data_IF_700770293322
#
_entry.id   IF_700770293322
#
_cell.length_a   1.000
_cell.length_b   1.000
_cell.length_c   1.000
_cell.angle_alpha   90.00
_cell.angle_beta   90.00
_cell.angle_gamma   90.00
#
_symmetry.space_group_name_H-M   'P 1'
#
loop_
_entity.id
_entity.type
_entity.pdbx_description
1 polymer ?
#
# COMPACT_ATOMS: atom_id res chain seq x y z
N UNK A 1 62.87 -17.34 -38.18
CA UNK A 1 61.31 -16.84 -37.72
C UNK A 1 60.79 -17.27 -37.06
N UNK A 2 60.74 -16.98 -35.48
CA UNK A 2 59.93 -16.73 -34.54
C UNK A 2 59.68 -15.90 -34.00
N UNK A 3 58.62 -15.64 -33.83
CA UNK A 3 57.14 -14.72 -33.42
C UNK A 3 57.08 -14.92 -31.68
N UNK A 4 57.55 -13.70 -30.88
CA UNK A 4 57.38 -13.98 -29.48
C UNK A 4 56.19 -13.33 -29.48
N UNK A 5 55.48 -13.86 -28.83
CA UNK A 5 53.98 -13.41 -28.51
C UNK A 5 54.30 -12.60 -27.20
N UNK A 6 54.11 -11.28 -26.97
CA UNK A 6 54.19 -10.43 -25.87
C UNK A 6 53.16 -10.72 -24.99
N UNK A 7 52.83 -11.38 -23.78
CA UNK A 7 51.96 -11.30 -22.92
C UNK A 7 51.20 -9.90 -22.33
N UNK A 8 50.74 -9.65 -23.10
CA UNK A 8 49.55 -8.13 -22.59
C UNK A 8 49.30 -8.81 -20.68
N UNK A 9 49.57 -8.04 -19.49
CA UNK A 9 49.35 -8.64 -18.67
C UNK A 9 48.01 -7.79 -18.37
N UNK A 10 46.79 -7.55 -18.33
CA UNK A 10 45.83 -6.57 -17.88
C UNK A 10 45.87 -5.93 -16.55
N UNK A 11 46.19 -5.32 -16.46
CA UNK A 11 46.78 -3.97 -15.44
C UNK A 11 45.38 -4.66 -14.57
N UNK A 12 45.14 -4.86 -13.54
CA UNK A 12 43.89 -4.76 -12.00
C UNK A 12 43.51 -3.42 -11.60
N UNK A 13 42.24 -3.15 -12.57
CA UNK A 13 41.97 -1.79 -12.27
C UNK A 13 41.30 -1.73 -11.01
N UNK A 14 42.27 -0.74 -10.39
CA UNK A 14 41.91 -0.52 -8.64
C UNK A 14 40.26 -0.39 -8.67
N UNK A 15 39.59 -1.27 -7.83
CA UNK A 15 38.25 -0.88 -7.04
C UNK A 15 37.93 0.82 -7.08
N UNK A 16 36.91 1.76 -7.39
CA UNK A 16 36.47 2.65 -6.56
C UNK A 16 36.85 2.86 -5.27
N UNK A 17 37.93 3.48 -4.88
CA UNK A 17 37.76 3.71 -3.07
C UNK A 17 36.58 4.25 -2.47
N UNK A 18 35.73 3.39 -1.77
CA UNK A 18 34.53 3.94 -1.57
C UNK A 18 35.09 4.64 -0.28
N UNK A 19 34.62 6.25 -0.58
CA UNK A 19 34.77 7.51 0.70
C UNK A 19 34.57 7.05 1.67
N UNK A 20 35.46 6.72 2.29
CA UNK A 20 35.51 6.68 4.19
C UNK A 20 34.43 7.53 4.98
N UNK A 21 33.34 7.17 5.73
CA UNK A 21 32.90 8.88 6.51
C UNK A 21 33.39 9.46 7.05
N UNK A 22 33.21 11.04 6.39
CA UNK A 22 34.07 11.44 6.98
C UNK A 22 34.37 11.71 8.41
N UNK A 23 35.37 12.21 8.83
CA UNK A 23 35.55 12.26 10.11
C UNK A 23 34.85 13.62 11.00
N UNK A 24 34.60 13.03 12.85
CA UNK A 24 33.46 14.50 13.26
C UNK A 24 34.06 15.78 12.62
N UNK A 25 35.09 16.11 12.93
CA UNK A 25 35.46 17.21 12.53
C UNK A 25 35.50 17.98 11.49
N UNK A 26 35.57 16.95 10.17
CA UNK A 26 35.29 17.37 8.82
C UNK A 26 33.39 17.02 8.50
N UNK A 27 33.09 16.38 8.95
CA UNK A 27 31.68 16.01 8.64
C UNK A 27 31.03 17.59 9.11
N UNK A 28 31.49 18.44 10.77
CA UNK A 28 30.87 19.13 10.84
C UNK A 28 30.91 20.29 10.01
N UNK A 29 32.53 20.52 9.29
CA UNK A 29 32.98 21.88 8.15
C UNK A 29 32.00 21.44 7.17
N UNK A 30 31.46 20.37 6.64
CA UNK A 30 30.71 19.73 5.58
C UNK A 30 29.45 20.28 5.90
N UNK A 31 28.75 19.90 7.16
CA UNK A 31 27.14 20.78 7.42
C UNK A 31 27.20 22.46 7.28
N UNK A 32 28.39 22.60 7.86
CA UNK A 32 28.54 24.39 7.60
C UNK A 32 28.34 24.70 6.43
N UNK A 33 28.98 24.29 5.76
CA UNK A 33 29.47 24.92 4.04
C UNK A 33 28.02 24.09 3.52
N UNK A 34 27.40 23.63 3.31
CA UNK A 34 26.13 22.76 3.01
C UNK A 34 24.67 23.56 3.46
N UNK A 35 24.78 24.28 5.08
CA UNK A 35 24.09 25.42 5.83
C UNK A 35 24.25 26.51 4.84
N UNK A 36 25.59 26.78 4.88
CA UNK A 36 26.16 28.21 3.81
C UNK A 36 25.46 28.24 2.92
N UNK A 37 25.75 27.08 1.63
CA UNK A 37 25.36 27.32 0.39
C UNK A 37 23.66 27.57 0.20
N UNK A 38 23.11 26.94 0.68
CA UNK A 38 21.50 27.17 0.89
C UNK A 38 21.27 28.19 1.40
N UNK A 39 21.67 28.81 2.05
CA UNK A 39 21.30 30.39 3.01
C UNK A 39 21.51 31.18 1.63
N UNK A 40 22.81 31.11 1.19
CA UNK A 40 23.58 31.99 -0.26
C UNK A 40 22.47 32.31 -1.02
N UNK A 41 22.25 30.70 -1.39
CA UNK A 41 21.21 30.46 -2.65
C UNK A 41 19.40 30.95 -2.36
N UNK A 42 19.09 30.78 -0.86
CA UNK A 42 17.84 31.72 -1.14
C UNK A 42 17.96 32.96 -0.78
N UNK A 43 18.95 33.67 -0.42
CA UNK A 43 19.37 35.33 -0.66
C UNK A 43 19.63 35.79 -1.83
N UNK A 44 19.83 35.06 -2.90
CA UNK A 44 20.25 35.29 -4.33
C UNK A 44 18.50 35.90 -4.64
N UNK A 45 18.07 34.54 -4.38
CA UNK A 45 16.52 34.98 -4.72
C UNK A 45 15.76 35.63 -3.89
N UNK A 46 16.23 36.37 -3.17
CA UNK A 46 15.43 37.26 -2.42
C UNK A 46 14.43 36.54 -1.20
N UNK A 47 15.19 35.02 -0.72
CA UNK A 47 14.18 34.66 0.43
C UNK A 47 14.84 34.58 1.55
N UNK A 48 14.62 34.04 2.76
CA UNK A 48 15.30 33.58 3.49
C UNK A 48 14.76 32.41 3.93
N UNK A 49 15.63 31.39 4.37
CA UNK A 49 15.21 29.55 4.62
C UNK A 49 15.43 29.76 6.26
N UNK A 50 13.54 29.18 6.66
CA UNK A 50 14.10 28.50 8.33
C UNK A 50 15.26 27.76 8.79
N UNK A 51 15.21 27.53 10.24
CA UNK A 51 16.34 26.69 10.52
C UNK A 51 16.10 25.67 10.37
N UNK A 52 14.46 25.15 10.48
CA UNK A 52 13.97 23.75 10.40
C UNK A 52 14.28 23.30 8.84
N UNK A 53 14.19 24.11 7.73
CA UNK A 53 14.67 23.50 6.38
C UNK A 53 16.43 23.32 5.91
N UNK A 54 16.90 24.12 6.92
CA UNK A 54 18.66 24.38 6.54
C UNK A 54 18.66 22.73 7.14
N UNK A 55 17.70 22.60 8.72
CA UNK A 55 18.15 21.27 9.79
C UNK A 55 18.47 19.90 8.54
N UNK A 56 16.58 20.17 7.78
CA UNK A 56 16.70 18.91 6.72
C UNK A 56 17.65 19.33 5.64
N UNK A 57 17.78 20.02 5.11
CA UNK A 57 18.63 19.83 4.01
C UNK A 57 20.30 19.15 4.47
N UNK A 58 21.01 19.25 5.75
CA UNK A 58 21.67 18.93 6.40
C UNK A 58 21.32 17.21 6.50
N UNK A 59 20.59 17.09 7.64
CA UNK A 59 20.00 15.95 7.55
C UNK A 59 19.72 14.70 6.61
N UNK A 60 19.26 15.44 4.93
CA UNK A 60 19.63 14.58 4.11
C UNK A 60 20.28 14.49 3.29
N UNK A 61 21.75 15.18 3.35
CA UNK A 61 22.58 15.01 2.79
C UNK A 61 23.32 13.43 3.22
N UNK A 62 23.66 13.24 1.80
CA UNK A 62 24.80 11.99 2.15
C UNK A 62 26.21 12.26 1.83
N UNK A 63 26.66 12.55 2.98
CA UNK A 63 28.46 13.15 3.13
C UNK A 63 29.13 11.89 2.67
N UNK A 64 28.82 11.08 2.10
CA UNK A 64 29.88 9.96 1.12
C UNK A 64 30.57 10.80 -0.27
N UNK A 65 29.31 11.94 -0.59
CA UNK A 65 29.56 12.86 -1.47
C UNK A 65 30.40 13.81 -1.51
N UNK A 66 31.36 14.06 -2.47
CA UNK A 66 32.09 15.06 -2.74
C UNK A 66 31.29 16.64 -2.31
N UNK A 67 31.88 17.46 -1.13
CA UNK A 67 31.51 18.79 -0.96
C UNK A 67 31.09 19.36 -1.94
N UNK A 68 31.25 20.10 -3.13
CA UNK A 68 30.78 20.76 -3.93
C UNK A 68 29.56 19.94 -4.59
N UNK A 69 29.13 18.63 -4.38
CA UNK A 69 27.97 18.12 -5.02
C UNK A 69 26.97 18.23 -3.62
N UNK A 70 27.35 18.07 -2.81
CA UNK A 70 26.51 18.15 -1.28
C UNK A 70 26.22 20.02 -1.75
N UNK A 71 27.03 21.26 -1.37
CA UNK A 71 26.83 22.46 -1.98
C UNK A 71 25.55 23.28 -3.16
N UNK A 72 25.75 22.26 -4.19
CA UNK A 72 24.85 22.58 -5.38
C UNK A 72 23.38 22.23 -4.96
N UNK A 73 23.69 20.44 -4.53
CA UNK A 73 22.33 20.22 -3.79
C UNK A 73 21.50 20.99 -3.13
N UNK A 74 22.68 21.25 -2.00
CA UNK A 74 21.30 22.42 -0.84
C UNK A 74 21.54 23.79 -1.60
N UNK A 75 21.61 24.20 -2.74
CA UNK A 75 21.55 25.36 -3.04
C UNK A 75 20.62 25.40 -4.14
N UNK A 76 20.62 24.24 -4.79
CA UNK A 76 18.81 23.42 -5.79
C UNK A 76 17.66 23.47 -4.62
N UNK A 77 18.02 22.99 -3.57
CA UNK A 77 17.01 22.83 -2.54
C UNK A 77 16.27 23.95 -2.43
N UNK A 78 17.16 25.01 -1.47
CA UNK A 78 16.80 26.36 -1.01
C UNK A 78 16.09 26.81 -2.44
N UNK A 79 16.54 27.13 -3.57
CA UNK A 79 15.86 27.43 -4.87
C UNK A 79 14.24 27.23 -4.97
N UNK A 80 14.39 26.14 -4.66
CA UNK A 80 13.19 25.30 -4.57
C UNK A 80 11.93 25.81 -3.79
N UNK A 81 12.74 26.06 -2.44
CA UNK A 81 11.74 25.88 -1.48
C UNK A 81 11.40 27.75 -1.59
N UNK A 82 12.39 28.82 -1.83
CA UNK A 82 11.80 30.22 -2.28
C UNK A 82 10.66 30.32 -3.13
N UNK A 83 10.69 29.59 -4.27
CA UNK A 83 10.04 29.51 -5.63
C UNK A 83 8.59 28.97 -5.44
N UNK A 84 8.75 27.89 -4.16
CA UNK A 84 7.28 26.49 -3.67
C UNK A 84 6.18 27.71 -3.17
N UNK A 85 5.35 27.83 -4.05
CA UNK A 85 3.28 28.58 -3.81
C UNK A 85 3.03 27.64 -2.90
N UNK A 86 3.36 26.44 -2.53
CA UNK A 86 2.93 24.93 -1.49
C UNK A 86 3.96 25.68 -0.48
N UNK A 87 4.78 26.09 0.02
CA UNK A 87 5.60 26.38 1.00
C UNK A 87 4.90 27.32 2.08
N UNK A 88 4.36 26.32 3.14
CA UNK A 88 3.81 27.55 4.39
C UNK A 88 4.87 28.71 4.85
N UNK A 89 3.95 29.22 5.35
CA UNK A 89 4.27 30.74 5.91
C UNK A 89 5.07 30.56 6.88
N UNK A 90 6.62 30.46 6.77
CA UNK A 90 7.28 30.57 7.86
C UNK A 90 7.45 31.01 8.75
N UNK A 91 6.39 32.24 9.12
CA UNK A 91 6.62 33.45 10.56
C UNK A 91 5.34 33.46 10.87
N UNK A 92 4.17 31.96 10.62
CA UNK A 92 3.68 31.54 11.48
C UNK A 92 2.42 30.17 11.33
N UNK A 93 3.47 29.51 10.36
CA UNK A 93 3.38 27.59 10.12
C UNK A 93 3.05 27.63 11.94
N UNK A 94 1.98 26.71 11.11
CA UNK A 94 2.19 25.19 13.30
C UNK A 94 2.81 24.30 12.88
N UNK A 95 4.33 24.13 13.70
CA UNK A 95 5.32 22.70 13.18
C UNK A 95 4.61 21.06 12.77
N UNK A 96 3.52 21.33 12.80
CA UNK A 96 2.47 20.36 11.44
C UNK A 96 2.88 20.41 10.24
N UNK A 97 2.53 21.59 9.88
CA UNK A 97 2.57 21.90 8.44
C UNK A 97 3.89 22.18 7.71
N UNK A 98 4.90 22.37 8.60
CA UNK A 98 6.13 22.60 8.16
C UNK A 98 6.52 21.25 8.39
N UNK A 99 6.42 20.29 9.23
CA UNK A 99 6.55 19.07 9.06
C UNK A 99 6.31 18.14 7.41
N UNK A 100 4.95 18.62 7.91
CA UNK A 100 4.44 17.95 5.96
C UNK A 100 4.91 18.92 5.08
N UNK A 101 5.05 19.40 4.50
CA UNK A 101 5.99 20.45 3.56
C UNK A 101 7.08 20.06 3.36
N UNK A 102 8.25 19.73 4.52
CA UNK A 102 9.52 18.85 4.70
C UNK A 102 9.18 17.28 4.06
N UNK A 103 8.04 16.81 4.51
CA UNK A 103 8.03 15.28 4.12
C UNK A 103 7.38 15.61 2.78
N UNK A 104 7.13 16.31 2.17
CA UNK A 104 6.46 16.65 0.51
C UNK A 104 8.05 16.64 0.10
N UNK A 105 9.10 17.39 -0.05
CA UNK A 105 10.25 17.71 -0.17
C UNK A 105 10.86 16.51 -0.68
N UNK A 106 10.85 16.00 0.66
CA UNK A 106 11.54 14.68 0.60
C UNK A 106 11.45 13.78 -0.26
N UNK A 107 10.14 13.59 -0.76
CA UNK A 107 9.36 12.63 -2.35
C UNK A 107 9.87 13.79 -3.44
N UNK A 108 9.86 14.95 -3.75
CA UNK A 108 9.94 15.72 -5.01
C UNK A 108 11.80 15.55 -4.94
N UNK A 109 12.25 15.47 -4.10
CA UNK A 109 13.74 15.42 -3.79
C UNK A 109 14.17 13.63 -3.93
N UNK A 110 13.47 12.60 -3.68
CA UNK A 110 13.35 11.49 -3.58
C UNK A 110 13.99 10.78 -5.15
N UNK A 111 13.37 11.30 -5.63
CA UNK A 111 12.80 11.17 -7.07
C UNK A 111 13.90 11.69 -7.95
N UNK A 112 14.35 12.91 -7.67
CA UNK A 112 15.63 13.58 -8.34
C UNK A 112 16.98 12.81 -8.36
N UNK A 113 17.18 11.83 -6.82
CA UNK A 113 17.76 10.99 -6.75
C UNK A 113 18.36 9.78 -7.30
N UNK A 114 16.89 9.29 -8.35
CA UNK A 114 17.16 8.63 -9.19
C UNK A 114 17.14 9.24 -10.38
N UNK A 115 16.53 10.51 -10.85
CA UNK A 115 17.32 11.26 -12.48
C UNK A 115 18.34 12.02 -12.26
N UNK A 116 18.88 12.01 -11.49
CA UNK A 116 20.59 12.84 -11.40
C UNK A 116 21.14 11.52 -11.57
N UNK A 117 21.49 10.53 -10.94
CA UNK A 117 22.00 9.23 -11.47
C UNK A 117 21.78 8.54 -13.11
N UNK A 118 20.47 9.09 -13.76
CA UNK A 118 20.15 8.90 -14.80
C UNK A 118 20.74 9.53 -15.64
N UNK A 119 21.08 10.93 -15.60
CA UNK A 119 21.83 12.24 -16.61
C UNK A 119 23.28 12.25 -15.96
N UNK A 120 23.93 11.87 -15.46
CA UNK A 120 25.04 11.51 -15.00
C UNK A 120 26.00 10.61 -15.48
N UNK A 121 25.99 9.51 -15.88
CA UNK A 121 25.93 8.30 -16.15
C UNK A 121 26.28 7.84 -18.07
N UNK A 122 25.92 9.14 -19.26
CA UNK A 122 25.64 9.00 -19.95
C UNK A 122 26.87 9.19 -20.83
N UNK A 123 28.08 8.66 -20.30
CA UNK A 123 29.94 8.71 -21.06
C UNK A 123 30.53 7.91 -20.36
N UNK A 124 30.47 6.21 -20.37
CA UNK A 124 31.71 5.73 -20.32
C UNK A 124 31.20 4.20 -19.70
N UNK A 125 31.53 3.31 -21.20
CA UNK A 125 31.88 1.97 -21.07
C UNK A 125 30.69 0.56 -20.49
N UNK A 126 30.02 0.62 -21.32
CA UNK A 126 29.24 -0.83 -20.97
C UNK A 126 29.92 -1.99 -20.13
N UNK A 127 28.98 -3.40 -20.32
CA UNK A 127 29.23 -4.43 -19.67
C UNK A 127 28.78 -4.55 -18.08
N UNK A 128 27.92 -5.81 -17.78
CA UNK A 128 27.35 -5.92 -16.67
C UNK A 128 26.07 -5.43 -15.47
N UNK A 129 25.32 -4.98 -16.25
CA UNK A 129 24.36 -4.57 -15.26
C UNK A 129 23.33 -5.93 -14.70
N UNK A 130 24.06 -6.39 -13.46
CA UNK A 130 23.12 -7.20 -12.66
C UNK A 130 23.79 -7.06 -11.52
N UNK A 131 24.32 -6.21 -10.81
CA UNK A 131 25.05 -6.87 -9.44
C UNK A 131 25.59 -5.41 -7.90
N UNK A 132 24.34 -4.64 -8.01
CA UNK A 132 24.41 -3.81 -7.03
C UNK A 132 22.71 -3.48 -6.64
N UNK A 133 22.39 -4.29 -5.98
CA UNK A 133 21.21 -3.59 -5.39
C UNK A 133 21.32 -4.36 -3.64
N UNK A 134 22.44 -3.63 -3.35
CA UNK A 134 22.58 -3.54 -1.81
C UNK A 134 21.98 -2.46 -1.24
N UNK A 135 21.09 -2.90 -0.24
CA UNK A 135 20.52 -1.69 0.87
C UNK A 135 20.84 -0.30 0.65
N UNK A 136 19.75 0.46 0.34
CA UNK A 136 19.77 2.04 0.44
C UNK A 136 18.41 2.39 0.24
N UNK A 137 17.22 1.99 0.39
CA UNK A 137 15.79 2.05 0.68
C UNK A 137 15.88 3.13 1.82
N UNK A 138 16.30 4.62 1.32
CA UNK A 138 15.77 5.91 1.57
C UNK A 138 14.37 6.02 1.89
N UNK A 139 14.11 5.75 3.39
CA UNK A 139 13.08 5.86 3.93
C UNK A 139 13.24 7.81 4.14
N UNK A 140 12.83 8.78 3.60
CA UNK A 140 12.34 9.80 4.05
C UNK A 140 12.15 9.91 6.07
N UNK A 141 12.88 10.29 6.24
CA UNK A 141 12.98 11.00 7.96
C UNK A 141 11.71 11.33 8.34
N UNK A 142 10.30 10.15 8.81
CA UNK A 142 9.32 11.30 9.27
C UNK A 142 9.53 11.15 10.44
N UNK A 143 8.81 12.47 11.38
CA UNK A 143 8.93 12.61 13.30
C UNK A 143 8.82 11.26 13.65
N UNK A 144 8.58 10.13 13.28
CA UNK A 144 8.72 8.92 13.89
C UNK A 144 9.93 8.96 13.98
N UNK A 145 11.09 9.33 13.51
CA UNK A 145 12.60 8.38 13.63
C UNK A 145 13.28 8.81 14.54
N UNK A 146 12.92 9.96 15.72
CA UNK A 146 13.57 9.90 16.70
C UNK A 146 13.62 8.84 17.37
N UNK A 147 14.64 8.32 18.23
CA UNK A 147 14.61 7.51 19.05
C UNK A 147 14.19 7.48 20.33
N UNK A 148 12.89 6.53 20.41
CA UNK A 148 11.68 6.93 21.75
C UNK A 148 12.82 5.97 22.56
N UNK A 149 12.85 6.67 23.67
CA UNK A 149 13.10 5.71 25.02
C UNK A 149 12.17 4.28 24.88
N UNK A 150 13.00 3.37 25.61
CA UNK A 150 12.05 2.24 25.62
C UNK A 150 11.19 1.97 26.65
N UNK A 151 11.28 3.33 27.39
CA UNK A 151 9.91 3.39 28.66
C UNK A 151 8.97 4.29 27.41
N UNK A 152 9.32 5.12 27.40
CA UNK A 152 8.19 5.73 25.96
C UNK A 152 7.74 4.57 25.04
N UNK A 153 8.39 3.85 24.40
CA UNK A 153 8.45 2.38 23.40
C UNK A 153 7.32 1.50 24.41
N UNK A 154 7.54 1.45 25.33
CA UNK A 154 6.96 0.25 26.24
C UNK A 154 5.68 0.82 26.50
N UNK A 155 5.52 1.99 27.43
CA UNK A 155 3.76 2.76 27.16
C UNK A 155 3.03 2.60 26.31
N UNK A 156 3.75 2.91 24.97
CA UNK A 156 3.08 2.76 23.77
C UNK A 156 2.77 1.64 23.03
N UNK A 157 3.57 0.62 23.84
CA UNK A 157 2.80 -0.55 23.71
C UNK A 157 2.04 -1.27 24.34
N UNK A 158 1.55 -0.65 25.94
CA UNK A 158 0.71 -0.98 26.31
C UNK A 158 -0.28 -0.04 26.32
N UNK A 159 -0.76 1.19 25.80
CA UNK A 159 -1.56 1.96 25.09
C UNK A 159 -1.98 1.19 24.04
N UNK A 160 -1.47 0.99 22.86
CA UNK A 160 -1.91 -0.09 21.49
C UNK A 160 -2.56 -1.20 22.43
N UNK A 161 -2.66 -1.71 22.87
CA UNK A 161 -3.09 -3.18 23.60
C UNK A 161 -2.10 -4.38 23.23
N UNK A 162 -0.71 -3.74 23.14
CA UNK A 162 0.53 -5.01 23.48
C UNK A 162 1.01 -4.99 24.56
N UNK A 163 0.90 -5.23 25.98
CA UNK A 163 1.09 -5.28 27.10
C UNK A 163 2.86 -5.90 26.90
N UNK A 164 2.79 -7.35 26.48
CA UNK A 164 3.72 -8.36 25.96
C UNK A 164 4.94 -7.64 25.88
N UNK A 165 4.63 -6.78 24.26
CA UNK A 165 5.86 -5.81 23.89
C UNK A 165 6.38 -5.05 24.68
N UNK A 166 5.89 -4.44 25.78
CA UNK A 166 6.45 -3.64 27.03
C UNK A 166 7.67 -3.99 27.34
N UNK A 167 7.70 -5.31 27.36
CA UNK A 167 8.90 -5.75 28.06
C UNK A 167 9.78 -6.70 27.25
N UNK A 168 9.93 -6.35 26.22
CA UNK A 168 10.52 -7.18 24.81
C UNK A 168 11.50 -6.79 24.81
N UNK A 169 12.78 -7.18 24.89
CA UNK A 169 14.36 -7.44 24.39
C UNK A 169 14.29 -6.49 23.23
N UNK A 170 13.43 -7.00 22.39
CA UNK A 170 13.29 -6.70 20.94
C UNK A 170 12.48 -5.24 20.80
N UNK A 171 12.22 -4.97 21.57
CA UNK A 171 11.61 -3.31 21.47
C UNK A 171 12.05 -1.92 21.31
N UNK A 172 13.32 -1.97 20.94
CA UNK A 172 14.48 -1.36 20.82
C UNK A 172 14.44 -1.40 19.45
N UNK A 173 14.27 -2.45 18.83
CA UNK A 173 14.56 -2.26 17.26
C UNK A 173 13.07 -2.30 16.72
N UNK A 174 12.13 -2.42 17.43
CA UNK A 174 10.77 -1.99 16.69
C UNK A 174 10.50 -0.29 17.18
N UNK A 175 9.85 0.11 15.80
CA UNK A 175 9.57 1.66 15.83
C UNK A 175 8.11 1.86 15.93
N UNK A 176 7.55 2.85 17.20
CA UNK A 176 5.95 2.99 16.91
C UNK A 176 4.94 2.21 16.04
N UNK A 177 5.75 2.80 14.42
CA UNK A 177 4.60 2.02 13.23
C UNK A 177 4.85 0.36 13.75
N UNK A 178 6.03 -0.23 13.66
CA UNK A 178 5.67 -1.78 14.12
C UNK A 178 4.61 -2.23 15.37
N UNK A 179 5.15 -1.13 16.80
CA UNK A 179 3.97 -1.47 17.42
C UNK A 179 2.63 -1.30 16.81
N UNK A 180 2.44 -0.77 16.31
CA UNK A 180 0.61 -0.38 15.68
C UNK A 180 0.54 -1.13 15.05
N UNK A 181 1.06 -1.70 13.83
CA UNK A 181 0.99 -3.19 13.25
C UNK A 181 0.98 -4.08 14.04
N UNK A 182 1.34 -4.41 14.71
CA UNK A 182 1.29 -5.74 15.44
C UNK A 182 0.22 -5.69 16.30
N UNK A 183 -0.08 -4.22 16.86
CA UNK A 183 -1.40 -4.11 17.06
C UNK A 183 -2.75 -4.19 16.35
N UNK A 184 -2.62 -3.64 15.16
CA UNK A 184 -3.68 -3.98 14.31
C UNK A 184 -3.99 -5.29 14.29
N UNK A 185 -3.06 -6.15 13.86
CA UNK A 185 -2.66 -7.25 13.72
C UNK A 185 -3.15 -8.14 14.55
N UNK A 186 -3.32 -7.90 15.62
CA UNK A 186 -3.66 -8.34 17.24
C UNK A 186 -2.98 -9.49 17.51
N UNK A 187 -1.75 -8.96 17.27
CA UNK A 187 -0.44 -10.49 17.13
C UNK A 187 -0.59 -10.31 18.74
N UNK A 188 0.11 -11.84 19.20
CA UNK A 188 -0.02 -12.30 20.33
C UNK A 188 1.82 -12.32 20.92
N UNK A 189 1.91 -12.86 21.69
CA UNK A 189 3.55 -12.86 21.61
C UNK A 189 4.50 -14.43 21.36
N UNK A 190 3.66 -15.68 21.22
CA UNK A 190 3.35 -16.86 20.61
C UNK A 190 3.86 -16.86 19.22
N UNK A 191 3.06 -15.94 18.39
CA UNK A 191 2.97 -15.96 17.02
C UNK A 191 4.39 -14.91 16.51
N UNK A 192 4.31 -13.82 17.55
CA UNK A 192 5.96 -12.98 17.32
C UNK A 192 7.15 -14.21 17.49
N UNK A 193 7.06 -14.90 18.42
CA UNK A 193 7.88 -15.40 18.83
C UNK A 193 8.56 -16.73 17.73
N UNK A 194 7.27 -17.19 17.16
CA UNK A 194 7.37 -18.15 15.90
C UNK A 194 7.93 -17.38 14.95
N UNK A 195 8.17 -16.16 14.55
CA UNK A 195 8.51 -15.63 13.73
C UNK A 195 10.09 -15.32 13.80
N UNK A 196 10.36 -14.74 14.85
CA UNK A 196 11.61 -14.15 15.23
C UNK A 196 12.50 -15.14 16.01
N UNK A 197 12.17 -16.12 16.79
CA UNK A 197 12.61 -17.24 17.37
C UNK A 197 12.68 -18.82 16.15
N UNK A 198 11.30 -18.77 16.32
CA UNK A 198 11.73 -20.24 15.13
C UNK A 198 11.93 -20.42 13.85
N UNK A 199 11.28 -18.93 13.25
CA UNK A 199 11.86 -18.31 11.81
C UNK A 199 12.84 -17.83 11.59
N UNK A 200 13.59 -17.85 12.64
CA UNK A 200 14.96 -16.92 12.70
C UNK A 200 14.76 -14.91 11.93
N UNK A 201 13.68 -15.03 12.35
CA UNK A 201 13.29 -13.34 12.04
C UNK A 201 14.09 -12.41 12.52
N UNK A 202 14.55 -11.19 12.46
CA UNK A 202 14.63 -10.15 12.83
C UNK A 202 13.78 -9.48 12.97
N UNK A 203 13.48 -8.52 14.24
CA UNK A 203 12.30 -7.99 14.48
C UNK A 203 11.66 -6.88 13.86
N UNK A 204 12.45 -6.71 12.79
CA UNK A 204 12.59 -5.77 11.30
C UNK A 204 12.27 -6.40 10.50
N UNK A 205 12.33 -7.91 9.71
CA UNK A 205 12.12 -8.41 8.85
C UNK A 205 10.83 -9.17 9.78
N UNK A 206 10.13 -9.45 10.76
CA UNK A 206 9.21 -10.14 11.25
C UNK A 206 7.85 -8.45 11.21
N UNK A 207 8.56 -7.62 11.82
CA UNK A 207 7.70 -6.34 11.22
C UNK A 207 6.83 -6.03 9.73
N UNK A 208 7.75 -5.96 8.77
CA UNK A 208 7.89 -6.49 7.54
C UNK A 208 6.84 -7.29 6.37
N UNK A 209 6.85 -8.60 7.29
CA UNK A 209 5.84 -10.24 6.96
C UNK A 209 4.70 -9.77 7.29
N UNK A 210 4.51 -9.01 8.69
CA UNK A 210 3.11 -8.72 9.18
C UNK A 210 2.69 -7.56 8.92
N UNK A 211 3.39 -6.44 8.25
CA UNK A 211 2.39 -5.48 7.56
C UNK A 211 2.76 -5.84 5.58
N UNK A 212 3.29 -6.56 5.55
CA UNK A 212 2.95 -7.39 4.31
C UNK A 212 1.35 -8.03 4.12
N UNK A 213 1.21 -9.03 5.00
CA UNK A 213 0.22 -9.43 5.42
C UNK A 213 -1.38 -8.26 5.58
N UNK A 214 -1.02 -7.20 6.35
CA UNK A 214 -1.63 -6.15 6.67
C UNK A 214 -2.34 -5.96 5.06
N UNK A 215 -0.92 -5.42 4.26
CA UNK A 215 -1.69 -5.13 3.14
C UNK A 215 -2.18 -5.91 1.85
N UNK A 216 -1.82 -7.26 1.99
CA UNK A 216 -2.76 -8.15 1.34
C UNK A 216 -3.79 -8.53 2.04
N UNK A 217 -4.38 -8.05 2.96
CA UNK A 217 -5.40 -7.77 3.10
C UNK A 217 -5.63 -9.38 4.35
N UNK A 218 -4.67 -10.22 5.11
CA UNK A 218 -4.93 -11.06 5.33
C UNK A 218 -5.57 -10.62 6.72
N UNK A 219 -6.46 -11.78 7.82
CA UNK A 219 -7.12 -11.07 8.57
C UNK A 219 -6.18 -11.67 9.97
N UNK A 220 -6.46 -10.68 10.80
CA UNK A 220 -5.34 -10.70 12.47
C UNK A 220 -5.11 -12.32 12.60
N UNK A 221 -6.54 -13.42 12.53
CA UNK A 221 -6.37 -14.48 12.77
C UNK A 221 -5.39 -15.25 11.97
N UNK A 222 -5.68 -15.38 10.81
CA UNK A 222 -5.08 -15.67 9.57
C UNK A 222 -3.58 -15.66 9.53
N UNK A 223 -3.06 -14.65 10.20
CA UNK A 223 -1.55 -14.00 10.03
C UNK A 223 -1.21 -14.37 11.13
N UNK A 224 -1.90 -15.03 12.51
CA UNK A 224 -1.37 -15.25 13.39
C UNK A 224 -0.94 -17.23 13.56
N UNK A 225 -1.65 -17.50 12.58
CA UNK A 225 -1.75 -19.06 12.17
C UNK A 225 -0.32 -18.98 11.00
N UNK A 226 -0.39 -18.29 10.21
CA UNK A 226 0.36 -18.30 8.84
C UNK A 226 1.74 -17.97 9.81
N UNK A 227 2.00 -16.73 10.75
CA UNK A 227 3.06 -17.25 11.79
C UNK A 227 3.44 -18.22 12.89
N UNK A 228 2.44 -18.94 13.16
CA UNK A 228 2.52 -20.16 13.81
C UNK A 228 2.99 -21.40 12.63
N UNK A 229 2.73 -21.73 11.91
CA UNK A 229 2.62 -22.92 10.82
C UNK A 229 4.19 -22.41 10.25
N UNK A 230 4.69 -21.31 9.86
CA UNK A 230 5.86 -20.75 9.16
C UNK A 230 7.26 -20.92 10.51
N UNK A 231 6.77 -20.57 11.96
CA UNK A 231 8.22 -20.83 13.00
C UNK A 231 8.04 -22.62 12.79
N UNK A 232 6.53 -23.32 13.19
CA UNK A 232 7.37 -24.78 12.78
C UNK A 232 7.37 -25.49 11.51
N UNK A 233 7.46 -24.82 10.07
CA UNK A 233 8.07 -25.78 9.03
C UNK A 233 9.66 -24.29 9.12
N UNK A 234 9.95 -23.50 9.50
CA UNK A 234 11.26 -23.06 9.47
C UNK A 234 12.41 -23.48 10.58
N UNK A 235 11.39 -23.88 11.47
CA UNK A 235 12.58 -24.18 13.02
C UNK A 235 13.58 -25.55 12.45
N UNK A 236 14.92 -25.27 12.80
CA UNK A 236 15.76 -25.96 12.64
C UNK A 236 16.32 -26.13 11.27
N UNK A 237 16.19 -24.96 10.31
CA UNK A 237 16.37 -24.98 8.86
C UNK A 237 17.45 -24.54 8.70
N UNK A 238 18.63 -24.21 7.99
CA UNK A 238 19.51 -22.99 7.85
C UNK A 238 19.30 -21.80 7.46
N UNK A 239 20.32 -21.07 8.22
CA UNK A 239 20.11 -19.49 7.72
C UNK A 239 19.76 -18.84 6.60
N UNK A 240 19.97 -19.56 5.60
CA UNK A 240 20.14 -19.29 4.20
C UNK A 240 18.64 -20.06 3.34
N UNK A 241 17.92 -21.39 4.23
CA UNK A 241 16.61 -21.45 3.51
C UNK A 241 15.81 -20.91 4.44
N UNK A 242 15.93 -20.54 5.30
CA UNK A 242 15.22 -19.68 5.99
C UNK A 242 14.76 -18.27 5.60
N UNK A 243 16.13 -17.70 5.24
CA UNK A 243 15.47 -16.50 4.33
C UNK A 243 15.06 -16.72 2.98
N UNK A 244 15.56 -17.62 2.25
CA UNK A 244 15.12 -17.91 1.21
C UNK A 244 13.61 -17.87 1.05
N UNK A 245 13.05 -19.01 2.47
CA UNK A 245 11.50 -19.29 2.46
C UNK A 245 10.60 -18.04 2.90
N UNK A 246 11.46 -17.03 3.61
CA UNK A 246 10.92 -15.48 4.09
C UNK A 246 10.75 -14.69 3.01
N UNK A 247 11.89 -14.83 2.49
CA UNK A 247 11.86 -14.08 0.67
C UNK A 247 10.39 -14.47 -0.14
N UNK A 248 10.37 -15.36 -0.18
CA UNK A 248 9.02 -15.99 -1.16
C UNK A 248 8.07 -15.62 -0.42
N UNK A 249 7.70 -15.98 1.00
CA UNK A 249 6.39 -15.74 0.91
C UNK A 249 6.42 -14.04 1.13
N UNK A 250 7.41 -13.41 1.31
CA UNK A 250 6.82 -11.72 1.46
C UNK A 250 6.68 -11.68 -0.30
N UNK A 251 7.22 -12.09 -0.87
CA UNK A 251 6.42 -12.29 -2.68
C UNK A 251 5.87 -12.51 -3.00
N UNK A 252 5.09 -13.59 -2.43
CA UNK A 252 4.10 -13.94 -2.23
C UNK A 252 2.90 -13.12 -1.99
N UNK A 253 3.42 -12.48 -0.83
CA UNK A 253 1.81 -11.43 -0.14
C UNK A 253 2.23 -10.39 -0.44
N UNK A 254 2.91 -10.01 -1.42
CA UNK A 254 3.29 -8.50 -2.33
C UNK A 254 2.25 -9.07 -3.26
N UNK A 255 2.56 -10.12 -4.41
CA UNK A 255 1.62 -10.56 -4.93
C UNK A 255 0.56 -10.89 -5.02
N UNK A 256 -0.02 -11.22 -4.23
CA UNK A 256 -1.40 -11.23 -3.11
C UNK A 256 -2.23 -9.81 -3.22
N UNK A 257 -1.32 -8.84 -2.90
CA UNK A 257 -2.20 -7.10 -2.98
C UNK A 257 -2.36 -7.04 -4.47
N UNK A 258 -0.85 -6.52 -5.26
CA UNK A 258 -0.76 -6.26 -6.54
C UNK A 258 -1.42 -6.94 -7.93
N UNK A 259 -1.27 -8.03 -7.71
CA UNK A 259 -1.54 -9.26 -9.02
C UNK A 259 -1.89 -10.85 -8.60
N UNK A 260 -2.89 -11.21 -8.83
CA UNK A 260 -3.26 -12.64 -8.46
C UNK A 260 -2.88 -13.39 -9.39
N UNK A 261 -2.60 -13.34 -10.40
CA UNK A 261 -1.70 -14.66 -11.48
C UNK A 261 -0.27 -14.57 -10.88
N UNK A 262 0.12 -13.25 -10.34
CA UNK A 262 0.99 -13.72 -9.85
C UNK A 262 1.29 -14.42 -8.30
N UNK A 263 0.62 -13.93 -7.48
CA UNK A 263 0.02 -14.62 -6.17
C UNK A 263 0.08 -16.10 -6.68
N UNK A 264 -1.03 -16.55 -7.91
CA UNK A 264 -0.76 -18.64 -7.60
C UNK A 264 0.80 -18.62 -8.11
N UNK A 265 1.52 -18.11 -9.25
CA UNK A 265 2.52 -18.62 -9.83
C UNK A 265 3.80 -18.14 -8.42
N UNK A 266 3.55 -17.85 -7.51
CA UNK A 266 4.30 -17.58 -6.32
C UNK A 266 4.19 -18.43 -5.53
N UNK A 267 2.97 -19.16 -5.23
CA UNK A 267 2.35 -19.76 -4.52
C UNK A 267 2.69 -21.30 -5.17
N UNK A 268 3.07 -21.45 -6.31
CA UNK A 268 3.52 -22.70 -7.17
C UNK A 268 4.98 -22.50 -6.82
N UNK A 269 5.58 -21.60 -7.18
CA UNK A 269 7.37 -21.80 -7.09
C UNK A 269 7.65 -22.05 -5.27
N UNK A 270 6.47 -22.18 -4.28
CA UNK A 270 7.09 -22.43 -2.77
C UNK A 270 6.32 -23.87 -2.80
N UNK A 271 5.87 -24.66 -3.66
CA UNK A 271 5.17 -25.33 -3.44
C UNK A 271 6.39 -26.49 -3.75
N UNK A 272 6.96 -26.36 -5.12
CA UNK A 272 8.12 -26.96 -5.56
C UNK A 272 9.17 -26.74 -4.43
N UNK A 273 9.71 -25.65 -3.48
CA UNK A 273 10.76 -25.83 -2.87
C UNK A 273 10.44 -26.55 -1.53
N UNK A 274 9.02 -26.48 -1.25
CA UNK A 274 8.55 -27.48 -0.07
C UNK A 274 8.77 -28.74 -0.47
N UNK A 275 8.30 -29.25 -1.62
CA UNK A 275 8.48 -30.43 -2.09
C UNK A 275 9.72 -30.89 -1.89
N UNK A 276 10.96 -30.33 -2.11
CA UNK A 276 12.29 -30.45 -2.00
C UNK A 276 12.48 -30.37 -0.62
N UNK A 277 12.27 -29.65 -0.02
CA UNK A 277 12.01 -29.90 1.69
C UNK A 277 11.46 -30.63 2.64
N UNK A 278 10.12 -31.52 1.99
CA UNK A 278 9.97 -32.61 2.57
C UNK A 278 10.75 -33.35 2.27
N UNK A 279 11.26 -34.01 0.79
CA UNK A 279 12.15 -35.43 0.15
C UNK A 279 13.53 -34.97 1.07
N UNK A 280 14.21 -33.68 1.59
CA UNK A 280 14.75 -33.39 2.28
C UNK A 280 14.74 -33.81 4.48
N UNK A 281 13.82 -33.77 4.25
CA UNK A 281 13.36 -33.37 6.29
C UNK A 281 11.99 -33.94 5.64
N UNK A 282 11.39 -35.75 5.48
CA UNK A 282 9.94 -35.94 5.68
C UNK A 282 9.34 -35.79 7.06
N UNK A 283 10.60 -35.64 8.45
CA UNK A 283 9.76 -34.95 9.51
C UNK A 283 9.09 -33.09 9.42
N UNK A 284 9.39 -32.61 8.36
CA UNK A 284 8.50 -31.76 8.42
C UNK A 284 7.40 -31.51 7.36
N UNK A 285 7.08 -32.97 6.92
CA UNK A 285 6.15 -32.85 5.75
C UNK A 285 4.65 -32.24 6.64
N UNK A 286 4.49 -32.66 7.78
CA UNK A 286 2.97 -32.17 8.27
C UNK A 286 2.83 -30.93 8.37
N UNK A 287 3.84 -30.13 8.77
CA UNK A 287 4.10 -28.95 9.09
C UNK A 287 3.93 -27.93 8.15
N UNK A 288 4.74 -28.19 6.74
CA UNK A 288 4.62 -28.27 5.42
C UNK A 288 3.30 -28.03 4.71
N UNK A 289 2.55 -29.18 4.62
CA UNK A 289 0.87 -29.50 4.42
C UNK A 289 0.13 -27.87 5.14
N UNK A 290 0.24 -28.31 6.44
CA UNK A 290 -0.22 -27.51 7.03
C UNK A 290 -0.18 -25.85 6.69
N UNK A 291 0.70 -25.33 6.12
CA UNK A 291 1.49 -24.04 5.96
C UNK A 291 0.62 -23.74 4.57
N UNK A 292 1.02 -24.72 3.69
CA UNK A 292 0.20 -25.22 2.04
C UNK A 292 -1.17 -24.74 2.72
N UNK A 293 -2.28 -25.86 3.06
CA UNK A 293 -3.41 -25.11 2.58
C UNK A 293 -3.53 -23.87 3.61
N UNK A 294 -3.18 -23.06 4.83
CA UNK A 294 -3.28 -21.84 5.09
C UNK A 294 -2.85 -21.09 3.84
N UNK A 295 -2.49 -21.16 3.38
CA UNK A 295 -2.14 -19.98 2.22
C UNK A 295 -3.04 -20.00 0.72
N UNK A 296 -3.69 -21.35 0.50
CA UNK A 296 -4.41 -21.64 -0.13
C UNK A 296 -5.71 -20.80 0.16
N UNK A 297 -6.27 -21.19 1.59
CA UNK A 297 -7.33 -20.89 2.17
C UNK A 297 -7.51 -18.95 2.38
N UNK A 298 -6.24 -18.44 2.59
CA UNK A 298 -6.28 -17.27 2.57
C UNK A 298 -6.20 -16.70 1.00
N UNK A 299 -5.06 -17.21 -0.31
CA UNK A 299 -5.53 -17.05 -1.12
C UNK A 299 -7.11 -17.19 -1.74
N UNK A 300 -7.45 -18.31 -1.19
CA UNK A 300 -8.97 -18.33 -1.97
C UNK A 300 -9.74 -17.87 -1.77
N UNK A 301 -9.98 -17.03 -0.23
CA UNK A 301 -10.50 -15.90 0.69
C UNK A 301 -10.43 -14.17 -0.48
N UNK A 302 -9.59 -13.94 -0.80
CA UNK A 302 -9.13 -12.70 -1.22
C UNK A 302 -9.66 -13.15 -2.37
N UNK A 303 -9.32 -13.91 -3.47
CA UNK A 303 -10.26 -14.32 -4.99
C UNK A 303 -11.71 -13.71 -4.90
N UNK A 304 -12.07 -14.80 -3.74
CA UNK A 304 -13.64 -14.90 -3.45
C UNK A 304 -14.16 -13.57 -2.92
N UNK A 305 -13.58 -12.55 -1.91
CA UNK A 305 -13.66 -11.46 -1.75
C UNK A 305 -13.51 -10.32 -2.97
N UNK A 306 -12.48 -10.74 -3.89
CA UNK A 306 -12.34 -9.79 -5.29
C UNK A 306 -12.97 -9.88 -5.73
N UNK A 307 -13.67 -11.02 -6.28
CA UNK A 307 -14.48 -11.65 -6.94
C UNK A 307 -15.92 -11.09 -6.70
N UNK A 308 -16.44 -10.64 -5.17
CA UNK A 308 -17.64 -10.32 -4.84
C UNK A 308 -17.47 -8.81 -5.23
N UNK A 309 -16.67 -8.43 -5.03
CA UNK A 309 -16.44 -6.54 -5.23
C UNK A 309 -16.44 -6.14 -6.31
N UNK A 310 -16.27 -7.05 -7.40
CA UNK A 310 -16.16 -7.02 -8.51
C UNK A 310 -17.70 -6.84 -9.36
N UNK A 311 -18.48 -7.67 -8.45
CA UNK A 311 -19.82 -8.11 -9.03
C UNK A 311 -20.51 -7.14 -8.11
N UNK A 312 -20.30 -6.46 -7.29
CA UNK A 312 -21.02 -5.51 -6.85
C UNK A 312 -21.05 -4.21 -7.26
N UNK A 313 -19.98 -3.93 -7.24
CA UNK A 313 -19.32 -2.85 -8.58
C UNK A 313 -20.33 -2.99 -9.80
N UNK A 314 -20.47 -3.96 -10.57
CA UNK A 314 -20.70 -4.48 -11.63
C UNK A 314 -22.34 -3.97 -11.56
N UNK A 315 -22.97 -4.63 -10.28
CA UNK A 315 -24.68 -4.13 -9.75
C UNK A 315 -24.42 -2.39 -9.53
N UNK A 316 -23.60 -1.90 -9.02
CA UNK A 316 -23.52 -0.46 -8.85
C UNK A 316 -23.66 0.38 -10.10
N UNK A 317 -23.18 -0.23 -10.74
CA UNK A 317 -22.78 0.51 -12.43
C UNK A 317 -24.26 0.01 -13.00
N UNK A 318 -24.55 -1.12 -12.73
CA UNK A 318 -26.19 -1.53 -13.49
C UNK A 318 -27.43 -0.55 -13.43
N UNK A 319 -27.34 -0.36 -11.92
CA UNK A 319 -28.32 0.07 -10.96
C UNK A 319 -28.45 2.13 -11.23
N UNK A 320 -27.46 2.69 -11.49
CA UNK A 320 -27.07 4.21 -11.78
C UNK A 320 -26.85 4.07 -13.56
N UNK A 321 -27.06 2.69 -14.39
CA UNK A 321 -27.21 3.08 -15.91
C UNK A 321 -28.81 2.90 -15.58
N UNK A 322 -29.65 2.35 -15.09
CA UNK A 322 -31.15 2.03 -14.93
C UNK A 322 -31.58 3.38 -14.33
N UNK A 323 -31.28 4.45 -13.80
CA UNK A 323 -31.54 5.56 -13.11
C UNK A 323 -31.52 6.58 -14.21
N UNK A 324 -30.38 6.48 -14.64
CA UNK A 324 -30.03 7.35 -15.98
C UNK A 324 -30.83 7.23 -17.04
N UNK A 325 -31.68 6.05 -17.35
CA UNK A 325 -32.51 5.82 -18.40
C UNK A 325 -33.81 5.96 -17.95
N UNK A 326 -33.87 5.90 -16.89
CA UNK A 326 -35.31 6.38 -16.32
C UNK A 326 -35.63 8.08 -16.49
N UNK A 327 -34.55 8.61 -15.69
CA UNK A 327 -34.10 10.09 -16.21
C UNK A 327 -34.38 10.39 -17.39
N UNK A 328 -33.85 9.70 -18.44
CA UNK A 328 -33.76 10.64 -20.03
C UNK A 328 -35.26 10.14 -20.46
N UNK A 329 -35.90 8.78 -19.80
CA UNK A 329 -37.76 8.50 -20.65
C UNK A 329 -38.43 10.09 -19.75
N UNK A 330 -37.80 10.29 -18.48
CA UNK A 330 -38.89 11.20 -17.95
C UNK A 330 -38.23 12.70 -18.40
N UNK A 331 -37.24 12.87 -19.11
CA UNK A 331 -36.82 14.08 -19.52
C UNK A 331 -37.65 14.45 -21.25
N UNK A 332 -37.93 13.14 -21.57
CA UNK A 332 -38.63 12.51 -23.06
C UNK A 332 -39.74 13.07 -22.88
N UNK A 333 -40.42 12.26 -22.22
CA UNK A 333 -41.67 12.08 -21.70
C UNK A 333 -42.14 13.81 -21.80
N UNK A 334 -41.41 14.98 -20.65
CA UNK A 334 -41.85 16.48 -20.57
C UNK A 334 -41.32 17.11 -21.80
N UNK A 335 -40.53 16.81 -22.70
CA UNK A 335 -40.11 17.51 -23.95
C UNK A 335 -41.18 17.01 -25.00
N UNK A 336 -41.90 15.52 -25.15
CA UNK A 336 -43.58 15.42 -25.76
C UNK A 336 -44.57 15.93 -25.53
N UNK A 337 -44.54 16.06 -23.94
CA UNK A 337 -45.67 17.11 -23.52
C UNK A 337 -45.87 18.65 -23.60
N UNK A 338 -44.79 19.32 -23.53
CA UNK A 338 -44.69 20.58 -24.21
C UNK A 338 -44.83 20.57 -25.65
N UNK A 339 -44.48 19.97 -25.90
CA UNK A 339 -45.00 19.76 -27.86
C UNK A 339 -46.36 19.45 -28.23
N UNK A 340 -47.13 18.65 -27.23
CA UNK A 340 -48.61 18.48 -27.26
C UNK A 340 -49.07 19.81 -27.10
N UNK A 341 -48.39 20.79 -25.82
CA UNK A 341 -49.20 21.41 -25.24
C UNK A 341 -49.30 22.65 -26.19
N UNK A 342 -48.26 23.14 -26.69
CA UNK A 342 -47.85 23.99 -27.75
C UNK A 342 -48.05 23.86 -28.84
N UNK A 343 -48.69 22.46 -29.17
CA UNK A 343 -49.53 22.24 -30.66
C UNK A 343 -51.17 22.45 -30.51
N UNK A 344 -51.47 22.10 -29.19
CA UNK A 344 -52.90 22.08 -28.83
C UNK A 344 -53.44 24.08 -28.57
N UNK A 345 -51.82 24.80 -27.88
CA UNK A 345 -51.87 26.33 -27.86
C UNK A 345 -52.39 26.52 -29.22
N UNK A 346 -51.46 26.36 -30.61
CA UNK A 346 -51.93 26.52 -31.63
C UNK A 346 -52.78 26.23 -32.45
N UNK A 347 -53.53 25.04 -32.38
CA UNK A 347 -54.56 24.87 -32.54
C UNK A 347 -55.42 25.46 -31.99
N UNK A 348 -55.76 26.02 -30.78
CA UNK A 348 -56.85 26.88 -30.05
C UNK A 348 -56.75 28.15 -30.91
N UNK A 349 -55.35 28.79 -31.15
CA UNK A 349 -55.37 30.10 -31.75
C UNK A 349 -55.74 29.80 -33.02
N UNK A 350 -55.67 28.54 -33.88
CA UNK A 350 -55.93 28.53 -35.40
C UNK A 350 -57.40 28.42 -34.99
N UNK A 351 -58.30 27.81 -34.27
CA UNK A 351 -59.96 28.02 -34.32
C UNK A 351 -60.51 29.10 -33.82
N UNK A 352 -59.69 29.85 -33.20
CA UNK A 352 -60.43 31.31 -32.97
C UNK A 352 -61.36 31.29 -32.14
N UNK A 353 -61.70 32.15 -31.08
CA UNK A 353 -63.18 32.11 -30.21
C UNK A 353 -64.40 31.73 -31.10
N UNK A 354 -64.63 30.73 -30.62
CA UNK A 354 -66.04 30.22 -31.89
C UNK A 354 -67.39 30.97 -30.86
N UNK A 355 -67.93 32.10 -31.73
CA UNK A 355 -69.10 32.91 -31.28
C UNK A 355 -70.48 32.15 -30.78
N UNK A 356 -70.43 31.66 -29.84
CA UNK A 356 -71.83 31.38 -29.10
C UNK A 356 -72.29 29.79 -29.17
N UNK A 357 -72.25 29.26 -27.75
CA UNK A 357 -72.60 28.28 -27.39
C UNK A 357 -72.89 28.30 -25.93
N UNK A 358 -73.50 29.13 -25.53
CA UNK A 358 -74.28 28.86 -24.27
C UNK A 358 -75.31 28.20 -24.13
N UNK A 359 -75.09 26.94 -23.78
CA UNK A 359 -76.09 25.70 -23.23
C UNK A 359 -75.23 25.08 -21.78
N UNK A 360 -76.16 24.72 -20.55
CA UNK A 360 -75.51 24.05 -19.73
C UNK A 360 -75.26 22.34 -19.97
N UNK A 361 -74.71 21.24 -19.77
CA UNK A 361 -74.69 20.18 -20.28
C UNK A 361 -76.26 19.41 -19.36
N UNK A 362 -77.16 18.53 -19.95
CA UNK A 362 -78.09 18.34 -19.03
C UNK A 362 -77.82 16.70 -18.39
N UNK A 363 -77.49 16.76 -17.11
CA UNK A 363 -77.50 15.73 -16.11
C UNK A 363 -77.96 14.57 -16.29
N UNK A 364 -77.81 13.87 -17.27
CA UNK A 364 -78.17 12.23 -17.37
C UNK A 364 -77.75 11.62 -18.64
N UNK A 365 -77.30 10.40 -18.09
CA UNK A 365 -76.53 9.02 -18.78
C UNK A 365 -75.21 9.34 -18.68
N UNK A 366 -74.24 8.02 -18.98
CA UNK A 366 -73.45 7.15 -17.91
C UNK A 366 -72.06 6.74 -18.66
N UNK A 367 -71.14 6.71 -17.43
CA UNK A 367 -70.01 6.69 -17.98
C UNK A 367 -69.66 5.53 -19.04
N UNK A 368 -68.57 5.67 -19.63
CA UNK A 368 -67.44 4.55 -20.53
C UNK A 368 -66.65 4.48 -19.59
N UNK A 369 -66.27 3.39 -19.13
CA UNK A 369 -65.56 2.34 -18.41
C UNK A 369 -63.78 3.18 -18.92
N UNK A 370 -62.86 3.18 -17.75
CA UNK A 370 -61.88 3.25 -17.80
C UNK A 370 -60.86 1.90 -18.31
N UNK A 371 -59.92 1.97 -19.24
CA UNK A 371 -59.06 1.62 -20.01
C UNK A 371 -58.45 0.88 -18.38
N UNK A 372 -58.15 -0.75 -18.44
CA UNK A 372 -57.47 -1.43 -17.50
C UNK A 372 -56.08 -1.47 -17.85
N UNK A 373 -55.42 -0.96 -16.67
CA UNK A 373 -54.12 -1.47 -16.19
C UNK A 373 -53.97 -2.97 -16.35
N UNK A 374 -52.54 -3.39 -17.27
CA UNK A 374 -52.29 -4.46 -17.59
C UNK A 374 -51.38 -4.85 -16.28
N UNK A 375 -51.28 -6.39 -16.11
CA UNK A 375 -51.14 -6.08 -14.63
C UNK A 375 -49.41 -6.98 -14.62
N UNK A 376 -48.52 -6.85 -13.93
CA UNK A 376 -47.54 -6.97 -13.74
C UNK A 376 -47.14 -8.13 -13.42
N UNK A 377 -45.72 -8.80 -14.45
CA UNK A 377 -45.12 -9.73 -14.77
C UNK A 377 -45.04 -10.43 -13.05
N UNK A 378 -45.39 -11.08 -12.69
CA UNK A 378 -44.79 -12.05 -11.48
C UNK A 378 -43.43 -12.82 -11.70
N UNK A 379 -42.27 -11.90 -10.72
CA UNK A 379 -41.35 -13.23 -10.51
C UNK A 379 -41.54 -14.40 -10.10
N UNK A 380 -40.63 -15.40 -10.86
CA UNK A 380 -40.45 -16.44 -10.63
C UNK A 380 -39.19 -16.55 -9.60
N UNK A 381 -38.85 -17.66 -8.70
CA UNK A 381 -38.21 -18.26 -8.19
C UNK A 381 -37.63 -17.47 -6.72
N UNK A 382 -37.98 -17.69 -5.54
CA UNK A 382 -37.70 -17.89 -4.77
C UNK A 382 -37.02 -19.10 -4.50
N UNK A 383 -35.27 -19.60 -3.48
CA UNK A 383 -34.82 -20.42 -3.76
C UNK A 383 -35.59 -21.37 -2.71
N UNK A 384 -35.03 -23.36 -2.95
CA UNK A 384 -35.95 -23.66 -2.21
C UNK A 384 -35.22 -24.19 -1.11
N UNK A 385 -36.17 -24.05 0.52
CA UNK A 385 -35.61 -23.85 1.86
C UNK A 385 -34.84 -25.46 2.08
N UNK A 386 -33.68 -25.11 2.66
CA UNK A 386 -32.82 -26.52 3.11
C UNK A 386 -33.03 -26.73 4.26
N UNK A 387 -32.97 -28.65 3.86
CA UNK A 387 -33.39 -29.05 5.10
C UNK A 387 -32.75 -29.16 6.20
N UNK A 388 -33.66 -29.18 7.37
CA UNK A 388 -33.41 -29.17 9.06
C UNK A 388 -32.12 -30.12 9.05
N UNK A 389 -30.70 -30.06 9.48
CA UNK A 389 -29.83 -30.81 10.56
C UNK A 389 -29.99 -31.19 11.55
N UNK A 390 -30.06 -32.40 11.63
CA UNK A 390 -30.24 -33.02 12.74
C UNK A 390 -29.32 -32.54 13.77
N UNK A 391 -29.76 -32.35 15.47
CA UNK A 391 -28.47 -32.20 16.50
C UNK A 391 -27.92 -33.13 16.44
N UNK A 392 -26.60 -33.08 16.87
CA UNK A 392 -25.46 -33.37 17.23
C UNK A 392 -25.53 -34.01 18.96
N UNK A 393 -25.57 -35.25 18.61
CA UNK A 393 -25.24 -35.88 19.98
C UNK A 393 -24.20 -35.27 21.46
N UNK A 394 -24.79 -35.17 22.52
CA UNK A 394 -23.43 -34.60 23.41
C UNK A 394 -22.68 -35.99 23.52
N UNK A 395 -21.35 -35.27 23.73
CA UNK A 395 -19.82 -36.28 23.75
C UNK A 395 -20.29 -36.45 25.16
N UNK A 396 -19.58 -37.78 25.60
CA UNK A 396 -19.81 -37.83 27.33
C UNK A 396 -18.56 -37.58 27.76
N UNK A 397 -18.57 -37.56 29.23
CA UNK A 397 -17.13 -36.56 29.79
C UNK A 397 -16.21 -36.96 29.88
N UNK A 398 -14.95 -36.57 30.55
CA UNK A 398 -13.81 -37.37 30.80
C UNK A 398 -13.86 -37.98 31.66
N UNK A 399 -13.65 -39.14 31.60
CA UNK A 399 -13.07 -40.08 32.83
C UNK A 399 -12.17 -39.88 33.48
N UNK A 400 -11.94 -39.69 34.72
CA UNK A 400 -11.04 -39.02 36.17
C UNK A 400 -9.95 -40.15 36.00
N UNK A 401 -8.44 -39.68 36.36
CA UNK A 401 -7.44 -40.10 36.04
C UNK A 401 -7.48 -40.73 37.81
#
# INVERSE_FOLDING_TARGET
>A
MSARQELFSPSKGAAPALHSEPSPAERAQIEHAVRTAATAAAQMEGGSLPRAVLDYIVATSDFRQNRQALEARAASIANHVVHDVKAPNWSGAHPTEVAAYLASLGKHFGDYRRHAGLQGAGEANGVDGDRVRAAGTNKGASYSDLPWSEEKLGAYAREKGVPWLANHPDLRRLTPAAIETFAKMKFDKESYHALTRDAGLSPEKAHGLVKAMEAAKVTPDEAKELAKRMGATSKGLSPEEQQRRHELMLDWLKALKDDPAKAAAKLEEMRKEREELVKRRPDKAKAVSDEEKAQQEIQRRIELERKAEAIRKHEERNTHVSEKKAELVEKKAEVIAGHVEANNAKLAALLGPAPGLTSPPDASKPTPASPTTPPAAANPAAPPAQPAVPAASPLPPPGPK
#
